data_IF_218981026816
#
_entry.id   IF_218981026816
#
_cell.length_a   1.000
_cell.length_b   1.000
_cell.length_c   1.000
_cell.angle_alpha   90.00
_cell.angle_beta   90.00
_cell.angle_gamma   90.00
#
_symmetry.space_group_name_H-M   'P 1'
#
loop_
_entity.id
_entity.type
_entity.pdbx_description
1 polymer ?
#
# COMPACT_ATOMS: atom_id res chain seq x y z
N UNK A 1 40.08 5.34 15.80
CA UNK A 1 40.96 6.55 15.05
C UNK A 1 40.17 7.27 13.86
N UNK A 2 38.96 7.79 14.22
CA UNK A 2 39.02 9.62 13.49
C UNK A 2 39.49 9.66 11.91
N UNK A 3 37.81 9.80 11.35
CA UNK A 3 38.08 10.71 9.86
C UNK A 3 36.89 10.86 9.59
N UNK A 4 36.23 11.82 9.97
CA UNK A 4 36.29 13.56 9.85
C UNK A 4 36.53 14.04 7.94
N UNK A 5 35.17 14.70 8.17
CA UNK A 5 34.64 16.09 7.67
C UNK A 5 34.80 16.22 6.03
N UNK A 6 33.15 15.98 5.16
CA UNK A 6 33.01 17.13 4.51
C UNK A 6 31.35 17.53 3.91
N UNK A 7 30.65 18.01 3.92
CA UNK A 7 30.53 19.66 4.13
C UNK A 7 30.86 20.45 2.97
N UNK A 8 29.47 21.03 2.56
CA UNK A 8 29.56 22.17 1.37
C UNK A 8 28.25 22.94 1.70
N UNK A 9 27.20 24.09 0.91
CA UNK A 9 26.54 24.60 1.27
C UNK A 9 26.17 25.96 0.37
N UNK A 10 25.14 25.64 -0.47
CA UNK A 10 24.64 27.21 -1.43
C UNK A 10 22.93 26.82 -1.82
N UNK A 11 21.77 27.47 -1.50
CA UNK A 11 21.65 28.26 -1.87
C UNK A 11 21.26 28.83 -3.35
N UNK A 12 19.96 29.39 -3.67
CA UNK A 12 19.40 30.18 -3.94
C UNK A 12 18.09 30.39 -4.44
N UNK A 13 17.21 31.91 -4.00
CA UNK A 13 15.61 31.54 -3.91
C UNK A 13 15.26 31.93 -5.21
N UNK A 14 14.03 31.90 -5.85
CA UNK A 14 12.79 32.22 -6.49
C UNK A 14 11.37 33.06 -6.40
N UNK A 15 11.75 34.15 -6.23
CA UNK A 15 10.06 34.35 -6.24
C UNK A 15 9.48 34.87 -7.26
N UNK A 16 7.64 34.35 -7.95
CA UNK A 16 7.17 34.98 -8.85
C UNK A 16 5.50 35.39 -8.27
N UNK A 17 5.19 36.44 -8.17
CA UNK A 17 3.47 36.38 -7.96
C UNK A 17 2.47 36.72 -8.94
N UNK A 18 1.16 36.15 -8.89
CA UNK A 18 0.16 36.24 -9.11
C UNK A 18 0.07 36.94 -10.36
N UNK A 19 -1.37 36.45 -11.45
CA UNK A 19 -2.28 36.84 -12.44
C UNK A 19 -3.29 36.89 -12.39
N UNK A 20 -4.38 37.75 -11.46
CA UNK A 20 -5.45 37.31 -11.18
C UNK A 20 -6.07 38.08 -12.46
N UNK A 21 -7.33 37.51 -12.85
CA UNK A 21 -8.02 37.73 -14.30
C UNK A 21 -9.47 37.78 -14.28
N UNK A 22 -10.01 38.66 -13.21
CA UNK A 22 -11.30 38.85 -12.84
C UNK A 22 -12.02 39.06 -14.47
N UNK A 23 -12.70 38.38 -15.31
CA UNK A 23 -13.50 39.13 -16.29
C UNK A 23 -14.98 38.75 -16.43
N UNK A 24 -15.40 39.81 -15.23
CA UNK A 24 -17.20 39.91 -15.22
C UNK A 24 -17.86 40.27 -16.04
N UNK A 25 -18.68 39.33 -16.10
CA UNK A 25 -20.41 39.93 -16.71
C UNK A 25 -20.56 39.75 -18.83
N UNK A 26 -21.13 39.36 -18.85
CA UNK A 26 -23.10 39.33 -19.10
C UNK A 26 -23.28 38.18 -19.42
N UNK A 27 -24.90 37.66 -19.46
CA UNK A 27 -25.71 38.08 -19.74
C UNK A 27 -27.34 37.22 -19.12
N UNK A 28 -28.25 37.80 -18.37
CA UNK A 28 -29.22 37.57 -17.66
C UNK A 28 -30.68 37.64 -18.28
N UNK A 29 -31.41 36.33 -18.55
CA UNK A 29 -33.14 36.53 -19.31
C UNK A 29 -32.95 34.92 -19.41
N UNK A 30 -34.16 34.22 -18.79
CA UNK A 30 -35.38 35.26 -18.65
C UNK A 30 -36.40 33.82 -17.05
N UNK A 31 -37.25 34.24 -16.89
CA UNK A 31 -38.07 33.20 -15.94
C UNK A 31 -37.90 32.26 -15.07
N UNK A 32 -38.59 32.48 -13.73
CA UNK A 32 -39.79 31.82 -13.75
C UNK A 32 -40.09 30.79 -13.85
N UNK A 33 -40.88 29.43 -13.03
CA UNK A 33 -41.40 30.05 -11.64
C UNK A 33 -41.89 28.69 -11.22
N UNK A 34 -41.79 28.78 -9.42
CA UNK A 34 -42.76 27.80 -8.42
C UNK A 34 -42.84 26.05 -9.47
N UNK A 35 -42.74 25.34 -8.27
CA UNK A 35 -43.79 24.01 -7.42
C UNK A 35 -42.81 23.54 -6.84
N UNK A 36 -43.54 22.96 -6.04
CA UNK A 36 -43.18 21.79 -5.01
C UNK A 36 -43.03 20.43 -4.88
N UNK A 37 -42.33 19.66 -4.21
CA UNK A 37 -42.40 18.46 -3.27
C UNK A 37 -42.25 17.08 -4.55
N UNK A 38 -41.07 15.95 -3.68
CA UNK A 38 -41.56 15.09 -3.59
C UNK A 38 -40.69 13.95 -4.16
N UNK A 39 -40.44 12.63 -3.64
CA UNK A 39 -39.41 11.39 -3.81
C UNK A 39 -38.17 11.07 -3.98
N UNK A 40 -37.54 10.72 -3.41
CA UNK A 40 -37.07 9.66 -2.59
C UNK A 40 -36.67 8.77 -3.66
N UNK A 41 -35.37 8.19 -3.06
CA UNK A 41 -34.81 6.76 -3.56
C UNK A 41 -34.86 5.91 -5.14
N UNK A 42 -33.28 5.83 -5.49
CA UNK A 42 -33.21 4.05 -5.49
C UNK A 42 -31.40 3.99 -6.49
N UNK A 43 -30.57 3.35 -6.27
CA UNK A 43 -30.43 2.52 -5.90
C UNK A 43 -30.55 1.60 -7.55
N UNK A 44 -29.56 0.10 -7.82
CA UNK A 44 -29.43 -0.86 -8.60
C UNK A 44 -28.92 -0.32 -9.93
N UNK A 45 -27.67 -1.17 -10.69
CA UNK A 45 -27.17 -2.22 -9.73
C UNK A 45 -26.33 -2.81 -10.49
N UNK A 46 -25.18 -3.93 -10.10
CA UNK A 46 -24.85 -5.13 -10.19
C UNK A 46 -25.11 -5.96 -11.67
N UNK A 47 -24.39 -6.47 -12.65
CA UNK A 47 -25.00 -7.08 -13.13
C UNK A 47 -23.93 -8.43 -13.53
N UNK A 48 -23.93 -9.81 -12.18
CA UNK A 48 -23.32 -10.48 -12.40
C UNK A 48 -24.11 -11.53 -13.14
N UNK A 49 -23.29 -12.57 -14.55
CA UNK A 49 -23.82 -13.63 -14.39
C UNK A 49 -23.38 -13.83 -15.35
N UNK A 50 -22.64 -15.38 -14.96
CA UNK A 50 -22.27 -16.80 -15.36
C UNK A 50 -21.77 -17.77 -14.76
N UNK A 51 -22.48 -18.49 -14.34
CA UNK A 51 -21.97 -20.38 -14.09
C UNK A 51 -21.19 -20.57 -13.16
N UNK A 52 -22.14 -21.43 -11.78
CA UNK A 52 -21.41 -21.73 -10.79
C UNK A 52 -20.94 -23.18 -11.17
N UNK A 53 -19.74 -23.85 -11.07
CA UNK A 53 -19.74 -25.43 -10.31
C UNK A 53 -19.70 -24.99 -8.81
N UNK A 54 -20.54 -25.88 -7.98
CA UNK A 54 -19.92 -26.05 -6.53
C UNK A 54 -19.06 -26.77 -6.29
N UNK A 55 -17.94 -26.47 -5.05
CA UNK A 55 -17.10 -26.68 -4.00
C UNK A 55 -16.07 -26.12 -3.40
N UNK A 56 -15.91 -25.62 -2.52
CA UNK A 56 -15.62 -25.39 -1.39
C UNK A 56 -16.22 -24.54 -0.22
N UNK A 57 -15.76 -25.31 0.81
CA UNK A 57 -15.91 -24.32 2.28
C UNK A 57 -15.35 -24.12 3.19
N UNK A 58 -14.76 -23.24 3.23
CA UNK A 58 -14.21 -22.29 3.68
C UNK A 58 -13.61 -20.79 3.30
N UNK A 59 -13.80 -19.49 4.22
CA UNK A 59 -13.48 -19.36 5.97
C UNK A 59 -12.97 -18.01 5.98
N UNK A 60 -13.18 -17.21 6.11
CA UNK A 60 -12.14 -16.13 5.56
C UNK A 60 -13.50 -14.87 5.43
N UNK A 61 -14.07 -14.54 7.27
CA UNK A 61 -14.10 -13.40 7.37
C UNK A 61 -13.45 -12.24 7.57
N UNK A 62 -13.00 -11.48 6.63
CA UNK A 62 -11.99 -10.21 6.52
C UNK A 62 -12.62 -8.59 5.71
N UNK A 63 -12.86 -7.97 6.27
CA UNK A 63 -13.33 -6.45 5.48
C UNK A 63 -11.98 -6.38 5.21
N UNK A 64 -11.83 -4.84 4.89
CA UNK A 64 -10.53 -4.00 4.42
C UNK A 64 -9.93 -3.64 5.94
N UNK A 65 -9.54 -3.85 6.73
CA UNK A 65 -9.21 -3.60 8.03
C UNK A 65 -7.26 -4.18 8.01
N UNK A 66 -7.01 -3.22 8.73
CA UNK A 66 -5.03 -3.10 8.77
C UNK A 66 -4.64 -4.63 9.53
N UNK A 67 -3.42 -5.18 9.29
CA UNK A 67 -2.92 -6.28 9.49
C UNK A 67 -2.49 -5.86 10.91
N UNK A 68 -3.36 -6.27 12.13
CA UNK A 68 -2.95 -6.19 13.32
C UNK A 68 -1.36 -6.95 13.33
N UNK A 69 -0.57 -6.80 13.42
CA UNK A 69 0.86 -7.82 13.61
C UNK A 69 0.76 -7.93 14.90
N UNK A 70 0.37 -7.34 16.00
CA UNK A 70 -0.31 -7.56 17.54
C UNK A 70 -0.69 -9.20 17.08
N UNK A 71 -1.67 -9.29 16.69
CA UNK A 71 -2.88 -10.38 16.63
C UNK A 71 -1.99 -11.75 15.85
N UNK A 72 -0.37 -12.31 15.86
CA UNK A 72 -0.06 -13.25 15.45
C UNK A 72 0.04 -13.84 16.48
N UNK A 73 0.39 -15.14 16.55
CA UNK A 73 0.50 -15.62 17.97
C UNK A 73 0.63 -17.13 17.37
N UNK A 74 0.18 -17.75 16.49
CA UNK A 74 0.59 -19.20 15.67
C UNK A 74 1.81 -18.61 14.41
N UNK A 75 2.50 -19.71 13.77
CA UNK A 75 3.42 -19.95 12.85
C UNK A 75 2.30 -20.13 11.69
N UNK A 76 1.54 -20.17 11.61
CA UNK A 76 0.54 -20.47 10.54
C UNK A 76 -0.74 -19.32 10.35
N UNK A 77 -0.28 -18.17 11.27
CA UNK A 77 -0.60 -17.05 10.99
C UNK A 77 0.56 -16.03 10.49
N UNK A 78 1.58 -16.61 11.10
CA UNK A 78 3.10 -16.15 10.46
C UNK A 78 3.33 -16.19 8.82
N UNK A 79 2.57 -17.36 8.66
CA UNK A 79 2.86 -17.88 7.01
C UNK A 79 1.90 -16.83 6.38
N UNK A 80 0.13 -16.52 6.47
CA UNK A 80 -0.11 -15.75 5.99
C UNK A 80 -0.16 -14.44 6.27
N UNK A 81 0.56 -14.06 7.60
CA UNK A 81 1.51 -12.60 7.38
C UNK A 81 2.17 -12.43 6.01
N UNK A 82 2.80 -13.47 6.06
CA UNK A 82 3.94 -12.78 4.67
C UNK A 82 3.16 -13.72 3.64
N UNK A 83 2.42 -14.26 3.50
CA UNK A 83 1.65 -14.12 1.88
C UNK A 83 1.08 -12.57 1.67
N UNK A 84 0.74 -12.02 2.84
CA UNK A 84 -0.18 -10.73 2.46
C UNK A 84 0.71 -9.71 2.23
N UNK A 85 2.34 -10.37 3.26
CA UNK A 85 3.20 -9.00 2.50
C UNK A 85 3.54 -9.44 1.17
N UNK A 86 3.43 -10.42 0.63
CA UNK A 86 3.43 -9.96 -1.25
C UNK A 86 2.38 -9.17 -1.57
N UNK A 87 1.30 -9.42 -0.99
CA UNK A 87 0.02 -8.35 -1.37
C UNK A 87 -0.85 -9.21 -2.74
N UNK A 88 -2.33 -8.47 -2.92
CA UNK A 88 -3.07 -9.05 -3.94
C UNK A 88 -3.00 -8.51 -5.49
N UNK A 89 -2.25 -9.39 -6.25
CA UNK A 89 -1.79 -9.28 -7.87
C UNK A 89 -3.04 -9.27 -8.77
N UNK A 90 -4.25 -9.05 -7.91
CA UNK A 90 -5.33 -9.00 -8.55
C UNK A 90 -6.02 -7.10 -8.73
N UNK A 91 -5.28 -6.73 -7.78
CA UNK A 91 -5.75 -5.13 -7.43
C UNK A 91 -4.29 -4.48 -8.65
N UNK A 92 -3.43 -5.26 -9.66
CA UNK A 92 -2.40 -4.46 -10.35
C UNK A 92 -1.38 -3.88 -9.57
N UNK A 93 -1.01 -2.74 -10.12
CA UNK A 93 0.37 -1.98 -9.58
C UNK A 93 0.32 -1.95 -7.86
N UNK A 94 -1.07 -1.19 -7.72
CA UNK A 94 -1.59 -0.85 -6.04
C UNK A 94 -1.42 -2.23 -5.52
N UNK A 95 -1.12 -3.28 -5.80
CA UNK A 95 -1.04 -4.72 -4.61
C UNK A 95 -1.88 -4.95 -3.37
N UNK A 96 -2.67 -3.81 -2.95
CA UNK A 96 -3.56 -3.64 -1.36
C UNK A 96 -2.69 -2.80 -0.70
N UNK A 97 -2.63 -1.56 -0.79
CA UNK A 97 -1.61 -0.74 0.14
C UNK A 97 -2.37 -0.56 1.50
N UNK A 98 -3.95 -0.60 1.87
CA UNK A 98 -4.31 -0.10 2.83
C UNK A 98 -3.44 -1.08 4.10
N UNK A 99 -2.71 -2.11 4.42
CA UNK A 99 -1.77 -2.48 5.58
C UNK A 99 -0.69 -2.01 5.42
N UNK A 100 -0.08 -1.49 4.98
CA UNK A 100 1.34 -0.72 4.64
C UNK A 100 1.18 0.53 4.56
N UNK A 101 0.21 1.44 4.41
CA UNK A 101 -0.48 2.76 4.29
C UNK A 101 0.38 3.71 5.50
N UNK A 102 0.45 3.06 6.62
CA UNK A 102 1.44 4.39 7.56
C UNK A 102 2.89 4.14 7.26
N UNK A 103 3.63 3.68 6.74
CA UNK A 103 4.59 2.94 6.36
C UNK A 103 5.08 3.94 4.50
N UNK A 104 4.31 3.64 3.68
CA UNK A 104 4.27 4.90 2.76
C UNK A 104 3.89 6.02 2.86
N UNK A 105 3.40 6.27 3.50
CA UNK A 105 3.17 7.61 3.92
C UNK A 105 4.41 8.61 4.63
N UNK A 106 4.68 7.70 5.44
CA UNK A 106 6.13 8.45 6.51
C UNK A 106 7.23 8.07 5.66
N UNK A 107 7.63 7.34 4.65
CA UNK A 107 8.88 6.87 3.91
C UNK A 107 8.50 8.15 2.41
N UNK A 108 7.49 7.51 1.93
CA UNK A 108 7.21 7.99 0.40
C UNK A 108 7.07 10.05 0.64
N UNK A 109 6.65 10.63 1.82
CA UNK A 109 6.42 11.48 2.00
C UNK A 109 5.40 12.76 0.87
N UNK A 110 4.62 11.62 0.46
CA UNK A 110 3.68 12.02 -0.05
C UNK A 110 2.35 11.62 -0.01
N UNK A 111 0.95 12.21 -0.44
CA UNK A 111 0.00 11.12 -0.20
C UNK A 111 -0.70 10.41 -0.49
N UNK A 112 -1.74 9.20 -0.10
CA UNK A 112 -2.02 8.80 -0.75
C UNK A 112 -2.46 8.47 -2.63
N UNK A 113 -3.64 9.55 -2.49
CA UNK A 113 -3.97 10.18 -3.81
C UNK A 113 -2.85 10.42 -4.76
N UNK A 114 -1.26 10.97 -4.31
CA UNK A 114 -0.57 11.20 -5.20
C UNK A 114 -0.17 10.10 -5.63
N UNK A 115 0.32 8.69 -4.64
CA UNK A 115 0.84 7.56 -5.15
C UNK A 115 -0.35 7.46 -5.75
N UNK A 116 -1.58 7.21 -5.78
CA UNK A 116 -2.36 6.43 -6.69
C UNK A 116 -2.53 6.93 -7.86
N UNK A 117 -2.54 8.13 -8.51
CA UNK A 117 -2.09 9.39 -9.87
C UNK A 117 -0.65 8.42 -10.70
N UNK A 118 0.44 8.03 -9.41
CA UNK A 118 1.63 8.08 -10.30
C UNK A 118 1.55 5.82 -10.71
N UNK A 119 0.81 5.24 -10.19
CA UNK A 119 0.62 3.89 -10.37
C UNK A 119 -0.44 3.64 -11.37
N UNK A 120 -1.28 4.51 -11.56
CA UNK A 120 -2.07 4.88 -12.51
C UNK A 120 -1.37 5.10 -14.16
N UNK A 121 -0.16 5.29 -13.77
CA UNK A 121 0.17 5.86 -14.54
C UNK A 121 1.70 4.98 -15.11
N UNK A 122 1.81 3.69 -14.04
CA UNK A 122 2.47 2.52 -14.92
C UNK A 122 3.66 2.76 -14.13
N UNK A 123 3.85 3.30 -12.83
CA UNK A 123 4.92 3.42 -11.62
C UNK A 123 4.80 2.44 -10.79
N UNK A 124 6.16 1.40 -10.32
CA UNK A 124 5.29 0.55 -9.12
C UNK A 124 6.31 1.18 -8.21
N UNK A 125 5.87 0.79 -6.84
CA UNK A 125 6.73 1.34 -5.31
C UNK A 125 8.16 1.93 -5.42
N UNK A 126 8.92 0.89 -6.10
CA UNK A 126 10.83 1.61 -6.06
C UNK A 126 10.52 2.47 -7.25
N UNK A 127 9.77 2.62 -8.75
CA UNK A 127 9.72 3.76 -9.32
C UNK A 127 9.24 5.26 -8.86
N UNK A 128 8.69 5.07 -7.67
CA UNK A 128 7.92 6.00 -7.10
C UNK A 128 8.94 6.36 -5.79
N UNK A 129 9.30 6.22 -5.55
CA UNK A 129 10.64 5.79 -4.23
C UNK A 129 11.78 6.93 -5.19
N UNK A 130 12.06 6.13 -5.95
CA UNK A 130 13.71 6.82 -7.24
C UNK A 130 13.14 8.09 -7.61
N UNK A 131 11.88 8.12 -7.76
CA UNK A 131 11.33 9.71 -8.07
C UNK A 131 12.02 10.96 -7.07
N UNK A 132 11.09 10.33 -5.88
CA UNK A 132 11.35 11.07 -4.97
C UNK A 132 12.79 11.28 -4.27
N UNK A 133 13.73 10.70 -4.88
CA UNK A 133 14.82 10.65 -4.54
C UNK A 133 15.25 9.70 -3.00
N UNK A 134 14.31 8.50 -2.64
CA UNK A 134 14.49 7.89 -1.91
C UNK A 134 14.35 6.14 -2.20
N UNK A 135 16.12 5.94 -1.54
CA UNK A 135 16.17 4.58 -2.20
C UNK A 135 15.09 3.39 -1.88
N UNK A 136 14.87 2.74 -3.11
CA UNK A 136 13.76 1.51 -2.93
C UNK A 136 13.70 0.50 -1.44
N UNK A 137 15.76 0.42 -1.14
CA UNK A 137 15.60 -0.75 0.39
C UNK A 137 15.44 0.13 1.20
N UNK A 138 15.26 1.71 1.75
CA UNK A 138 14.60 2.26 2.35
C UNK A 138 13.33 2.14 2.77
N UNK A 139 12.47 1.65 1.55
CA UNK A 139 11.06 1.47 1.44
C UNK A 139 10.91 0.17 2.46
N UNK A 140 11.83 -1.12 1.73
CA UNK A 140 11.59 -2.15 2.02
C UNK A 140 11.64 -2.84 3.66
N UNK A 141 13.26 -2.02 3.77
CA UNK A 141 13.14 -2.16 5.29
C UNK A 141 12.25 -1.20 6.15
N UNK A 142 11.72 -0.49 6.16
CA UNK A 142 10.88 0.06 6.51
C UNK A 142 9.36 -0.61 6.51
N UNK A 143 8.94 -1.30 5.60
CA UNK A 143 8.23 -2.57 5.61
C UNK A 143 8.24 -3.92 6.82
N UNK A 144 9.77 -4.18 5.99
CA UNK A 144 10.33 -5.55 7.44
C UNK A 144 10.62 -5.02 8.43
N UNK A 145 10.70 -3.78 9.14
CA UNK A 145 10.35 -3.25 10.50
C UNK A 145 9.50 -3.04 10.97
N UNK A 146 8.04 -2.66 10.37
CA UNK A 146 6.52 -2.62 10.55
C UNK A 146 6.26 -4.15 10.87
N UNK A 147 6.56 -4.95 10.43
CA UNK A 147 6.15 -6.52 10.33
C UNK A 147 7.03 -7.45 11.22
N UNK A 148 8.07 -7.27 11.52
CA UNK A 148 9.27 -8.14 11.89
C UNK A 148 8.27 -8.24 14.04
N UNK A 149 8.12 -7.53 14.47
CA UNK A 149 7.32 -7.92 15.66
C UNK A 149 6.71 -8.96 15.51
N UNK A 150 5.59 -9.59 14.79
CA UNK A 150 4.96 -10.85 14.57
C UNK A 150 6.24 -11.97 15.35
N UNK A 151 7.33 -11.81 14.14
CA UNK A 151 8.35 -12.90 14.52
C UNK A 151 8.85 -12.98 15.64
N UNK A 152 9.43 -12.03 15.82
CA UNK A 152 9.96 -11.40 17.43
C UNK A 152 8.94 -11.90 18.46
N UNK A 153 7.97 -11.74 18.67
CA UNK A 153 6.86 -12.25 19.39
C UNK A 153 6.52 -14.07 19.32
N UNK A 154 6.51 -14.62 18.62
CA UNK A 154 6.67 -16.11 18.21
C UNK A 154 7.79 -16.59 18.69
N UNK A 155 9.02 -16.29 18.84
CA UNK A 155 10.34 -16.30 18.98
C UNK A 155 10.24 -16.14 20.55
N UNK A 156 9.96 -15.16 21.33
CA UNK A 156 9.59 -14.62 22.92
C UNK A 156 8.90 -15.74 23.25
N UNK A 157 7.93 -16.34 22.13
CA UNK A 157 6.95 -17.09 22.81
C UNK A 157 7.61 -18.34 23.10
N UNK A 158 8.55 -18.94 22.46
CA UNK A 158 9.40 -20.04 21.90
C UNK A 158 8.46 -20.99 21.06
N UNK A 159 7.14 -20.07 20.17
CA UNK A 159 6.54 -21.11 18.97
C UNK A 159 8.15 -21.32 18.16
N UNK A 160 9.17 -20.45 17.61
CA UNK A 160 9.55 -20.73 16.57
C UNK A 160 11.48 -20.59 17.18
N UNK A 161 12.12 -20.69 16.39
CA UNK A 161 13.83 -20.70 17.27
C UNK A 161 14.21 -19.84 16.16
N UNK A 162 15.29 -19.02 17.23
CA UNK A 162 16.08 -17.95 16.72
C UNK A 162 16.89 -18.82 14.90
N UNK A 163 16.73 -19.29 14.59
CA UNK A 163 17.43 -19.90 13.13
C UNK A 163 15.73 -19.81 12.40
N UNK A 164 14.73 -20.33 12.41
CA UNK A 164 13.67 -20.19 12.41
C UNK A 164 12.90 -18.71 12.12
N UNK A 165 13.47 -17.95 13.04
CA UNK A 165 13.02 -16.00 12.92
C UNK A 165 13.90 -15.83 11.93
N UNK A 166 14.95 -15.77 11.71
CA UNK A 166 15.57 -15.40 10.66
C UNK A 166 15.67 -15.45 9.13
N UNK A 167 15.24 -16.89 9.12
CA UNK A 167 14.66 -17.25 7.64
C UNK A 167 13.19 -16.51 7.49
N UNK A 168 11.99 -16.60 8.82
CA UNK A 168 11.11 -15.77 8.58
C UNK A 168 10.97 -14.29 8.06
N UNK A 169 12.02 -13.41 8.60
CA UNK A 169 12.72 -12.12 8.14
C UNK A 169 13.37 -12.23 6.62
N UNK A 170 13.79 -13.22 6.61
CA UNK A 170 14.23 -13.34 4.74
C UNK A 170 12.96 -13.51 4.08
N UNK A 171 12.44 -14.35 4.13
CA UNK A 171 10.76 -14.65 3.38
C UNK A 171 10.03 -13.04 3.46
N UNK A 172 10.01 -12.69 4.54
CA UNK A 172 9.38 -11.14 4.84
C UNK A 172 10.09 -9.91 4.17
N UNK A 173 11.22 -10.13 3.69
CA UNK A 173 11.59 -9.28 2.82
C UNK A 173 12.10 -9.48 1.71
N UNK A 174 12.23 -10.92 0.63
CA UNK A 174 11.92 -11.31 0.00
C UNK A 174 10.63 -10.98 -0.98
N UNK A 175 9.06 -10.92 -0.18
CA UNK A 175 7.61 -10.69 0.14
C UNK A 175 8.06 -8.78 0.04
N UNK A 176 8.14 -8.15 0.42
CA UNK A 176 8.42 -6.81 -0.14
C UNK A 176 9.43 -6.26 -1.17
N UNK A 177 10.64 -6.71 -1.12
CA UNK A 177 11.01 -6.55 -1.92
C UNK A 177 10.15 -7.09 -3.79
N UNK A 178 9.33 -7.74 -3.78
CA UNK A 178 8.71 -7.97 -4.84
C UNK A 178 7.87 -7.03 -4.91
N UNK A 179 7.15 -6.93 -3.88
CA UNK A 179 6.04 -6.09 -3.45
C UNK A 179 5.82 -4.89 -4.22
N UNK A 180 7.43 -4.35 -3.71
CA UNK A 180 8.19 -2.84 -4.13
C UNK A 180 8.23 -2.28 -5.60
N UNK A 181 9.08 -3.91 -5.66
CA UNK A 181 9.62 -3.96 -7.37
C UNK A 181 8.81 -4.70 -8.48
N UNK A 182 7.59 -4.92 -8.45
CA UNK A 182 6.39 -5.83 -8.95
C UNK A 182 6.31 -5.08 -10.09
N UNK A 183 6.32 -5.06 -11.28
CA UNK A 183 6.16 -4.62 -12.52
C UNK A 183 4.67 -4.97 -13.40
N UNK A 184 3.77 -5.85 -12.75
CA UNK A 184 2.70 -6.18 -13.52
C UNK A 184 2.75 -7.79 -14.02
N UNK A 185 3.50 -8.07 -14.23
CA UNK A 185 3.98 -9.19 -15.43
C UNK A 185 3.71 -10.87 -14.26
N UNK A 186 4.90 -10.67 -13.43
CA UNK A 186 5.00 -11.64 -12.47
C UNK A 186 3.62 -11.71 -11.40
N UNK A 187 3.81 -13.36 -11.75
CA UNK A 187 2.75 -13.96 -10.84
C UNK A 187 2.92 -13.95 -8.88
N UNK A 188 2.09 -13.69 -8.38
CA UNK A 188 2.87 -13.37 -6.93
C UNK A 188 3.19 -14.53 -6.57
N UNK A 189 3.57 -14.94 -5.58
CA UNK A 189 4.50 -16.29 -4.95
C UNK A 189 3.73 -16.61 -3.87
N UNK A 190 3.27 -17.53 -3.89
CA UNK A 190 2.61 -18.48 -3.02
C UNK A 190 3.57 -18.88 -1.54
N UNK A 191 3.58 -18.35 -0.34
CA UNK A 191 4.17 -18.81 0.57
C UNK A 191 3.61 -19.96 1.38
N UNK A 192 4.55 -21.11 1.78
CA UNK A 192 3.66 -22.08 2.55
C UNK A 192 4.11 -22.36 3.91
N UNK A 193 5.08 -21.72 4.45
CA UNK A 193 6.08 -22.00 5.34
C UNK A 193 7.77 -22.48 5.09
N UNK A 194 8.39 -22.57 6.40
CA UNK A 194 9.65 -22.35 5.61
C UNK A 194 10.29 -24.12 5.36
N UNK A 195 8.85 -25.22 5.53
CA UNK A 195 8.83 -26.78 5.55
C UNK A 195 8.21 -27.05 4.11
N UNK A 196 8.24 -26.21 3.26
CA UNK A 196 7.55 -26.12 2.13
C UNK A 196 8.06 -26.74 0.73
#
# INVERSE_FOLDING_TARGET
MKLRRTIAAALLTAVVPIAAACGTATDASTASSDTSSSVSSTDTGTTTEASAPEGAPSGGTGGPGSVDVSSVTTEEQLVELIQEAYGDGGLGLHRGHQPVEDVLDEVLTISHDELHVRMDAGQNLAAVAEDLGIDPQTLIDALVAKYSPAIDSLLAAGTITEDEADQYRAALEDAFSFRVNWDGEEATPTFSGLDA
#
